data_IF_260094000367
#
_entry.id   IF_260094000367
#
_cell.length_a   1.000
_cell.length_b   1.000
_cell.length_c   1.000
_cell.angle_alpha   90.00
_cell.angle_beta   90.00
_cell.angle_gamma   90.00
#
_symmetry.space_group_name_H-M   'P 1'
#
loop_
_entity.id
_entity.type
_entity.pdbx_description
1 polymer ?
#
# COMPACT_ATOMS: atom_id res chain seq x y z
N UNK A 1 -1.89 -45.41 -33.77
CA UNK A 1 -2.11 -44.61 -32.78
C UNK A 1 -1.30 -44.92 -31.31
N UNK A 2 -0.33 -45.75 -31.71
CA UNK A 2 1.13 -46.13 -31.09
C UNK A 2 2.09 -44.75 -30.79
N UNK A 3 2.11 -43.88 -31.61
CA UNK A 3 2.71 -42.49 -31.73
C UNK A 3 2.23 -41.62 -30.60
N UNK A 4 1.74 -41.42 -30.33
CA UNK A 4 1.18 -40.39 -29.90
C UNK A 4 0.90 -40.50 -28.42
N UNK A 5 0.61 -41.62 -28.07
CA UNK A 5 1.15 -41.44 -26.64
C UNK A 5 2.42 -41.05 -25.97
N UNK A 6 3.40 -41.86 -26.86
CA UNK A 6 4.83 -41.31 -26.30
C UNK A 6 5.12 -39.69 -26.19
N UNK A 7 4.59 -39.19 -26.96
CA UNK A 7 4.68 -37.60 -27.13
C UNK A 7 4.45 -37.21 -25.84
N UNK A 8 3.13 -37.20 -25.32
CA UNK A 8 2.20 -36.83 -24.32
C UNK A 8 3.26 -36.92 -22.85
N UNK A 9 3.95 -38.45 -22.68
CA UNK A 9 4.61 -38.70 -21.56
C UNK A 9 6.02 -37.83 -21.60
N UNK A 10 6.39 -37.57 -22.35
CA UNK A 10 7.95 -36.60 -22.37
C UNK A 10 7.69 -35.46 -21.26
N UNK A 11 6.13 -34.56 -22.02
CA UNK A 11 6.14 -33.58 -21.62
C UNK A 11 5.40 -33.54 -20.60
N UNK A 12 4.32 -34.21 -20.05
CA UNK A 12 3.96 -34.33 -18.71
C UNK A 12 4.80 -34.18 -17.81
N UNK A 13 5.64 -34.96 -17.58
CA UNK A 13 7.50 -35.67 -17.40
C UNK A 13 7.92 -34.19 -16.78
N UNK A 14 8.16 -33.62 -18.15
CA UNK A 14 8.70 -32.09 -17.97
C UNK A 14 8.29 -30.88 -17.04
N UNK A 15 7.08 -31.06 -17.43
CA UNK A 15 6.18 -30.27 -16.37
C UNK A 15 6.25 -30.22 -15.22
N UNK A 16 6.20 -31.51 -14.48
CA UNK A 16 6.21 -32.49 -13.18
C UNK A 16 7.39 -31.77 -12.43
N UNK A 17 8.67 -32.13 -12.84
CA UNK A 17 9.71 -31.40 -12.39
C UNK A 17 9.98 -30.27 -12.33
N UNK A 18 9.61 -29.44 -13.30
CA UNK A 18 9.94 -27.83 -13.28
C UNK A 18 8.67 -27.65 -11.70
N UNK A 19 7.33 -27.75 -12.01
CA UNK A 19 6.86 -27.68 -10.68
C UNK A 19 7.32 -27.90 -9.75
N UNK A 20 7.51 -29.00 -9.35
CA UNK A 20 8.22 -29.76 -8.30
C UNK A 20 9.47 -28.65 -8.01
N UNK A 21 10.40 -28.39 -8.78
CA UNK A 21 11.52 -27.64 -8.49
C UNK A 21 11.37 -26.23 -7.79
N UNK A 22 10.09 -25.30 -8.95
CA UNK A 22 9.33 -24.58 -8.48
C UNK A 22 9.01 -24.50 -6.46
N UNK A 23 8.36 -25.57 -6.51
CA UNK A 23 7.56 -25.63 -5.00
C UNK A 23 8.69 -26.06 -4.14
N UNK A 24 9.51 -26.31 -4.35
CA UNK A 24 10.78 -26.51 -3.41
C UNK A 24 11.86 -25.04 -2.96
N UNK A 25 11.64 -24.59 -4.20
CA UNK A 25 12.22 -23.39 -4.01
C UNK A 25 12.09 -22.15 -3.24
N UNK A 26 10.44 -22.41 -3.29
CA UNK A 26 9.20 -21.17 -2.09
C UNK A 26 8.88 -21.93 -0.79
N UNK A 27 9.62 -22.94 -0.88
CA UNK A 27 9.78 -23.70 0.53
C UNK A 27 11.26 -23.33 1.47
N UNK A 28 12.32 -23.42 0.47
CA UNK A 28 13.92 -22.80 0.99
C UNK A 28 13.60 -21.61 1.11
N UNK A 29 12.75 -20.48 0.38
CA UNK A 29 13.03 -18.86 0.51
C UNK A 29 11.99 -18.78 2.28
N UNK A 30 11.50 -19.65 2.86
CA UNK A 30 10.51 -19.10 3.90
C UNK A 30 11.27 -19.52 5.03
N UNK A 31 12.11 -20.25 5.13
CA UNK A 31 12.95 -20.47 6.45
C UNK A 31 14.38 -19.38 6.53
N UNK A 32 14.50 -18.61 5.61
CA UNK A 32 15.83 -17.69 6.18
C UNK A 32 15.58 -16.21 6.21
N UNK A 33 14.33 -16.23 6.41
CA UNK A 33 13.85 -14.28 7.02
C UNK A 33 13.38 -14.05 8.64
N UNK A 34 13.89 -15.36 9.70
CA UNK A 34 13.54 -14.83 10.95
C UNK A 34 14.95 -14.70 11.98
N UNK A 35 15.60 -13.67 11.46
CA UNK A 35 16.48 -12.86 12.31
C UNK A 35 15.66 -12.52 13.32
N UNK A 36 15.10 -13.23 14.51
CA UNK A 36 14.56 -12.39 15.71
C UNK A 36 15.20 -11.39 15.91
N UNK A 37 14.44 -10.64 15.55
CA UNK A 37 14.48 -8.95 16.29
C UNK A 37 14.12 -8.99 17.54
N UNK A 38 15.46 -8.48 18.31
CA UNK A 38 15.15 -8.60 19.66
C UNK A 38 13.58 -7.87 20.05
N UNK A 39 13.05 -8.01 20.89
CA UNK A 39 11.71 -7.26 21.40
C UNK A 39 12.02 -6.36 22.37
N UNK A 40 10.99 -5.40 21.70
CA UNK A 40 11.07 -4.08 22.56
C UNK A 40 11.64 -4.15 23.50
N UNK A 41 11.28 -5.06 24.81
CA UNK A 41 11.09 -5.17 26.24
C UNK A 41 12.93 -5.47 26.33
N UNK A 42 13.32 -6.26 25.41
CA UNK A 42 14.87 -6.63 25.76
C UNK A 42 15.72 -5.59 25.31
N UNK A 43 15.31 -4.54 24.71
CA UNK A 43 15.85 -3.34 24.39
C UNK A 43 15.63 -2.66 25.42
N UNK A 44 14.72 -2.32 26.12
CA UNK A 44 14.72 -1.48 27.05
C UNK A 44 15.57 -2.02 28.25
N UNK A 45 15.38 -3.30 28.40
CA UNK A 45 16.23 -3.99 29.41
C UNK A 45 17.64 -3.70 29.12
N UNK A 46 18.09 -4.25 28.07
CA UNK A 46 19.43 -3.63 27.23
C UNK A 46 19.68 -2.19 28.21
N UNK A 47 19.22 -1.58 27.64
CA UNK A 47 19.71 0.38 28.38
C UNK A 47 19.63 0.26 29.55
N UNK A 48 18.69 -0.11 29.89
CA UNK A 48 18.52 -0.69 31.67
C UNK A 48 20.00 -0.88 32.53
N UNK A 49 20.34 -2.09 32.09
CA UNK A 49 21.73 -2.72 32.03
C UNK A 49 22.74 -1.64 32.11
N UNK A 50 22.57 -1.18 30.10
CA UNK A 50 23.96 -0.82 30.30
C UNK A 50 23.84 0.52 30.81
N UNK A 51 22.83 1.55 31.30
CA UNK A 51 22.80 2.44 32.25
C UNK A 51 23.42 2.50 34.08
N UNK A 52 23.15 0.86 33.91
CA UNK A 52 23.84 0.55 35.40
C UNK A 52 22.26 0.70 36.35
N UNK A 53 21.04 0.84 36.14
CA UNK A 53 19.92 0.79 36.82
C UNK A 53 19.58 -0.19 37.41
N UNK A 54 20.21 -1.51 36.83
CA UNK A 54 19.40 -2.69 37.50
C UNK A 54 20.42 -3.28 37.14
N UNK A 55 20.40 -4.90 38.28
CA UNK A 55 21.77 -5.47 37.98
C UNK A 55 21.69 -6.99 36.55
N UNK A 56 22.72 -7.68 37.03
CA UNK A 56 22.28 -8.89 35.79
C UNK A 56 21.44 -9.49 36.23
N UNK A 57 21.64 -10.32 37.68
CA UNK A 57 20.30 -10.90 38.31
C UNK A 57 18.48 -10.61 37.68
N UNK A 58 18.61 -8.93 37.90
CA UNK A 58 17.22 -8.74 37.99
C UNK A 58 16.81 -8.36 36.63
N UNK A 59 17.83 -8.39 35.95
CA UNK A 59 17.72 -8.29 34.01
C UNK A 59 17.39 -9.67 33.70
N UNK A 60 18.26 -10.54 34.04
CA UNK A 60 17.50 -12.34 33.78
C UNK A 60 15.95 -12.42 34.51
N UNK A 61 16.13 -11.88 35.55
CA UNK A 61 14.26 -11.80 36.55
C UNK A 61 13.25 -11.79 35.67
N UNK A 62 13.65 -10.10 35.05
CA UNK A 62 12.69 -9.37 34.08
C UNK A 62 12.48 -10.31 32.79
N UNK A 63 13.57 -10.52 32.21
CA UNK A 63 13.20 -11.52 31.01
C UNK A 63 12.44 -12.62 31.14
N UNK A 64 12.66 -13.47 31.97
CA UNK A 64 11.77 -14.87 32.29
C UNK A 64 10.62 -14.52 32.26
N UNK A 65 10.24 -13.22 33.42
CA UNK A 65 8.64 -13.43 33.33
C UNK A 65 7.93 -12.33 32.05
N UNK A 66 8.79 -11.77 31.32
CA UNK A 66 8.53 -11.03 30.04
C UNK A 66 7.96 -12.35 28.87
N UNK A 67 9.03 -13.30 28.85
CA UNK A 67 8.76 -14.36 27.72
C UNK A 67 7.38 -15.08 28.64
N UNK A 68 7.70 -15.35 30.04
CA UNK A 68 6.28 -15.95 30.43
C UNK A 68 4.99 -15.34 30.12
N UNK A 69 4.81 -13.75 30.50
CA UNK A 69 3.73 -13.27 30.26
C UNK A 69 3.74 -13.31 28.61
N UNK A 70 3.98 -13.15 27.47
CA UNK A 70 4.02 -13.24 25.97
C UNK A 70 3.47 -14.91 25.72
N UNK A 71 4.18 -16.02 26.61
CA UNK A 71 3.19 -17.12 25.87
C UNK A 71 2.24 -17.25 26.52
N UNK A 72 1.96 -16.58 27.74
CA UNK A 72 0.42 -16.47 27.93
C UNK A 72 -1.14 -15.99 27.16
N UNK A 73 -0.06 -15.23 26.81
CA UNK A 73 -0.67 -13.92 26.21
C UNK A 73 -0.71 -14.29 24.70
N UNK A 74 -0.10 -15.42 24.15
CA UNK A 74 -0.02 -16.49 22.55
C UNK A 74 -1.35 -17.32 22.57
N UNK A 75 -0.71 -18.04 23.91
CA UNK A 75 -2.60 -19.28 24.52
C UNK A 75 -3.49 -18.19 24.45
N UNK A 76 -3.35 -17.20 24.83
CA UNK A 76 -4.80 -16.79 24.90
C UNK A 76 -5.48 -16.42 23.75
N UNK A 77 -4.60 -15.92 22.80
CA UNK A 77 -5.50 -15.68 21.55
C UNK A 77 -5.46 -16.67 20.77
N UNK A 78 -4.44 -17.78 20.86
CA UNK A 78 -4.69 -19.26 20.08
C UNK A 78 -6.22 -19.68 20.66
N UNK A 79 -6.58 -19.64 22.19
CA UNK A 79 -7.72 -20.34 22.54
C UNK A 79 -8.56 -19.71 21.92
N UNK A 80 -8.62 -17.87 21.96
CA UNK A 80 -9.80 -17.13 20.63
C UNK A 80 -9.78 -17.21 19.95
N UNK A 81 -9.09 -17.76 18.93
CA UNK A 81 -8.60 -18.06 17.84
C UNK A 81 -9.43 -19.94 17.93
N UNK A 82 -9.38 -20.36 18.15
CA UNK A 82 -9.90 -21.83 18.09
C UNK A 82 -11.64 -21.75 18.59
N UNK A 83 -11.49 -20.85 19.71
CA UNK A 83 -13.21 -20.31 19.73
C UNK A 83 -13.91 -19.74 18.79
N UNK A 84 -13.36 -19.33 17.83
CA UNK A 84 -14.01 -18.26 16.50
C UNK A 84 -13.70 -19.45 15.58
N UNK A 85 -12.47 -20.04 15.59
CA UNK A 85 -12.59 -21.31 14.30
C UNK A 85 -14.28 -22.60 14.25
N UNK A 86 -14.89 -22.33 14.64
CA UNK A 86 -15.80 -24.07 15.05
C UNK A 86 -16.17 -23.86 13.24
N UNK A 87 -15.91 -24.88 12.68
CA UNK A 87 -16.29 -25.22 11.31
C UNK A 87 -17.19 -25.66 10.88
N UNK A 88 -18.34 -24.56 10.10
CA UNK A 88 -19.41 -25.79 9.24
C UNK A 88 -18.62 -26.42 8.24
N UNK A 89 -18.84 -27.61 7.81
CA UNK A 89 -18.13 -28.65 7.14
C UNK A 89 -17.91 -27.86 6.16
N UNK A 90 -17.24 -28.10 5.09
CA UNK A 90 -16.63 -28.16 3.63
C UNK A 90 -17.20 -29.10 3.15
N UNK A 91 -17.92 -30.15 2.16
CA UNK A 91 -17.60 -31.12 1.41
C UNK A 91 -16.96 -30.82 0.15
N UNK A 92 -16.03 -31.46 0.07
CA UNK A 92 -15.09 -31.24 -1.38
C UNK A 92 -15.32 -31.92 -2.83
N UNK A 93 -15.45 -31.01 -3.86
CA UNK A 93 -15.82 -31.79 -4.83
C UNK A 93 -15.38 -30.96 -6.07
N UNK A 94 -14.31 -31.88 -6.60
CA UNK A 94 -13.09 -31.51 -7.45
C UNK A 94 -13.70 -30.51 -8.81
N UNK A 95 -13.09 -29.74 -9.17
CA UNK A 95 -12.71 -28.45 -10.20
C UNK A 95 -12.69 -28.85 -11.69
N UNK A 96 -14.53 -28.95 -12.29
CA UNK A 96 -14.21 -29.33 -13.70
C UNK A 96 -15.22 -27.19 -14.07
N UNK A 97 -14.69 -25.87 -14.37
CA UNK A 97 -15.16 -25.05 -14.70
C UNK A 97 -16.89 -25.35 -15.09
N UNK A 98 -18.18 -24.91 -14.62
CA UNK A 98 -18.86 -23.38 -14.53
C UNK A 98 -19.83 -23.21 -13.23
N UNK A 99 -19.81 -22.17 -13.33
CA UNK A 99 -21.21 -21.71 -12.62
C UNK A 99 -22.31 -22.07 -11.56
N UNK A 100 -22.47 -21.51 -10.39
CA UNK A 100 -23.93 -21.33 -9.57
C UNK A 100 -23.06 -21.52 -7.93
N UNK A 101 -22.96 -20.48 -7.09
CA UNK A 101 -23.96 -19.50 -6.90
C UNK A 101 -25.03 -20.34 -5.92
N UNK A 102 -25.11 -21.66 -5.32
CA UNK A 102 -26.66 -22.29 -4.62
C UNK A 102 -26.60 -22.58 -3.61
N UNK A 103 -24.99 -22.00 -2.42
CA UNK A 103 -25.20 -22.23 -1.12
C UNK A 103 -25.55 -20.81 -0.72
N UNK A 104 -25.20 -19.95 -1.41
CA UNK A 104 -24.76 -18.66 -0.57
C UNK A 104 -25.29 -17.58 -1.35
N UNK A 105 -25.83 -17.90 -2.47
CA UNK A 105 -26.07 -16.75 -3.41
C UNK A 105 -24.85 -15.93 -4.16
N UNK A 106 -23.25 -16.01 -3.75
CA UNK A 106 -22.33 -15.09 -3.86
C UNK A 106 -22.10 -16.09 -5.37
N UNK A 107 -21.64 -14.57 -5.73
CA UNK A 107 -20.89 -14.64 -7.33
C UNK A 107 -19.52 -14.03 -7.11
N UNK A 108 -18.22 -14.57 -7.42
CA UNK A 108 -17.04 -13.66 -7.80
C UNK A 108 -16.73 -13.42 -8.92
N UNK A 109 -15.66 -12.28 -9.72
CA UNK A 109 -15.49 -11.29 -10.39
C UNK A 109 -14.76 -11.01 -10.58
N UNK A 110 -13.66 -11.02 -11.68
CA UNK A 110 -12.80 -10.13 -11.80
C UNK A 110 -12.48 -9.34 -12.76
N UNK A 111 -12.78 -7.63 -11.99
CA UNK A 111 -12.91 -6.58 -13.12
C UNK A 111 -12.45 -5.47 -12.77
N UNK A 112 -10.59 -4.84 -12.87
CA UNK A 112 -10.24 -4.02 -12.34
C UNK A 112 -9.97 -4.34 -10.91
N UNK A 113 -9.94 -5.96 -10.21
CA UNK A 113 -10.14 -6.03 -9.10
C UNK A 113 -11.08 -7.31 -8.79
N UNK A 114 -10.71 -8.43 -7.76
CA UNK A 114 -11.78 -8.83 -7.03
C UNK A 114 -13.27 -8.25 -6.49
N UNK A 115 -14.05 -8.65 -7.07
CA UNK A 115 -15.12 -8.25 -6.77
C UNK A 115 -16.44 -9.78 -6.46
N UNK A 116 -16.76 -9.23 -5.17
CA UNK A 116 -17.80 -10.77 -4.35
C UNK A 116 -18.91 -9.80 -4.23
N UNK A 117 -20.24 -10.62 -5.17
CA UNK A 117 -21.43 -10.10 -4.56
C UNK A 117 -22.21 -11.23 -4.96
N UNK A 118 -23.76 -10.87 -4.34
CA UNK A 118 -24.77 -11.42 -4.62
C UNK A 118 -25.54 -11.38 -5.46
N UNK A 119 -26.73 -12.44 -5.96
CA UNK A 119 -27.74 -12.00 -6.84
C UNK A 119 -28.79 -11.08 -6.45
N UNK A 120 -28.94 -10.93 -4.94
CA UNK A 120 -29.94 -9.60 -4.72
C UNK A 120 -29.16 -8.28 -4.35
N UNK A 121 -27.91 -8.29 -4.83
CA UNK A 121 -26.68 -7.22 -4.29
C UNK A 121 -26.83 -6.79 -2.82
N UNK A 122 -27.20 -7.29 -2.14
CA UNK A 122 -27.38 -6.86 -0.68
C UNK A 122 -25.70 -7.10 0.00
N UNK A 123 -24.89 -8.12 -0.96
CA UNK A 123 -23.53 -7.76 -0.59
C UNK A 123 -22.87 -7.64 -1.90
N UNK A 124 -21.98 -6.93 -1.70
CA UNK A 124 -21.13 -6.49 -3.18
C UNK A 124 -19.81 -5.87 -2.51
N UNK A 125 -19.16 -6.57 -2.88
CA UNK A 125 -17.51 -5.95 -1.94
C UNK A 125 -16.34 -6.05 -2.94
N UNK A 126 -15.38 -5.25 -3.15
CA UNK A 126 -14.55 -5.11 -4.01
C UNK A 126 -13.15 -4.82 -3.43
N UNK A 127 -12.41 -5.57 -3.89
CA UNK A 127 -11.17 -5.52 -3.42
C UNK A 127 -9.78 -5.05 -4.59
N UNK A 128 -9.98 -3.91 -4.76
CA UNK A 128 -9.08 -3.34 -6.07
C UNK A 128 -8.21 -2.41 -5.29
N UNK A 129 -7.42 -1.26 -6.65
CA UNK A 129 -6.75 -0.95 -6.20
C UNK A 129 -6.06 0.19 -7.61
N UNK A 130 -5.45 0.97 -7.42
CA UNK A 130 -4.40 1.59 -8.51
C UNK A 130 -2.83 1.27 -8.49
N UNK A 131 -2.17 1.53 -8.90
CA UNK A 131 -1.12 1.62 -9.71
C UNK A 131 -0.20 2.88 -10.36
N UNK A 132 0.02 3.82 -10.02
CA UNK A 132 0.70 5.25 -11.11
C UNK A 132 1.99 5.06 -10.84
N UNK A 133 2.87 4.26 -12.43
CA UNK A 133 4.34 4.90 -12.27
C UNK A 133 4.11 5.66 -13.06
N UNK A 134 5.22 6.86 -13.07
CA UNK A 134 5.29 7.94 -13.98
C UNK A 134 6.74 7.71 -14.21
N UNK A 135 6.98 7.88 -15.79
CA UNK A 135 8.25 8.16 -16.42
C UNK A 135 8.06 9.41 -16.98
N UNK A 136 9.59 10.27 -16.59
CA UNK A 136 9.84 11.57 -17.54
C UNK A 136 10.77 11.70 -17.49
N UNK A 137 11.08 12.20 -18.85
CA UNK A 137 12.62 12.78 -19.22
C UNK A 137 12.35 14.38 -19.08
N UNK A 138 13.24 15.06 -18.49
CA UNK A 138 12.67 16.68 -18.68
C UNK A 138 13.64 17.15 -19.25
N UNK A 139 13.74 18.21 -20.17
CA UNK A 139 15.07 18.68 -20.76
C UNK A 139 14.63 20.77 -19.61
N UNK A 140 15.74 21.15 -19.31
CA UNK A 140 15.02 22.40 -18.52
C UNK A 140 15.24 23.01 -19.38
N UNK A 141 14.49 24.13 -19.86
CA UNK A 141 14.68 25.12 -21.05
C UNK A 141 15.63 26.28 -20.76
N UNK A 142 16.51 26.26 -21.91
CA UNK A 142 17.83 27.50 -21.97
C UNK A 142 18.03 28.35 -20.77
N UNK A 143 16.50 28.98 -20.16
CA UNK A 143 16.73 29.82 -19.42
C UNK A 143 16.65 29.58 -18.12
N UNK A 144 16.18 28.33 -18.41
CA UNK A 144 16.31 27.85 -16.68
C UNK A 144 17.63 27.70 -16.71
N UNK A 145 18.37 26.86 -17.35
CA UNK A 145 19.94 26.65 -17.37
C UNK A 145 20.50 27.51 -17.17
N UNK A 146 20.28 28.65 -17.92
CA UNK A 146 21.39 30.01 -17.76
C UNK A 146 20.77 30.49 -16.26
N UNK A 147 20.16 30.12 -15.83
CA UNK A 147 19.68 31.04 -14.40
C UNK A 147 20.55 29.87 -13.41
N UNK A 148 20.35 28.63 -13.54
CA UNK A 148 21.06 27.79 -12.33
C UNK A 148 22.59 28.02 -12.83
N UNK A 149 23.27 28.19 -13.89
CA UNK A 149 25.02 28.90 -13.71
C UNK A 149 24.98 29.93 -13.43
N UNK A 150 24.18 31.07 -12.86
CA UNK A 150 24.51 32.22 -12.24
C UNK A 150 24.56 32.99 -12.69
N UNK A 151 23.93 33.32 -13.86
CA UNK A 151 23.52 34.25 -14.53
C UNK A 151 23.16 35.49 -14.36
N UNK A 152 22.13 35.13 -13.30
CA UNK A 152 21.27 36.21 -12.39
C UNK A 152 21.99 36.36 -11.26
N UNK A 153 22.80 36.04 -10.74
CA UNK A 153 23.59 35.90 -9.29
C UNK A 153 24.33 37.36 -8.99
N UNK A 154 24.65 37.77 -8.51
CA UNK A 154 24.95 39.38 -8.18
C UNK A 154 26.25 38.91 -7.24
N UNK A 155 26.50 37.97 -7.04
CA UNK A 155 28.16 37.38 -6.45
C UNK A 155 28.66 35.90 -6.48
N UNK A 156 28.25 35.55 -7.98
CA UNK A 156 28.85 34.56 -8.05
C UNK A 156 29.38 33.24 -7.38
N UNK A 157 28.20 33.28 -6.91
CA UNK A 157 27.42 32.11 -5.87
C UNK A 157 27.13 31.11 -7.01
N UNK A 158 27.91 30.37 -7.77
CA UNK A 158 27.68 28.83 -8.82
C UNK A 158 26.83 28.27 -7.88
N UNK A 159 25.54 27.95 -8.00
CA UNK A 159 24.89 26.59 -7.73
C UNK A 159 25.92 25.87 -8.33
N UNK A 160 26.51 24.92 -7.91
CA UNK A 160 27.65 23.54 -8.58
C UNK A 160 26.67 22.39 -8.49
N UNK A 161 26.72 22.50 -10.34
CA UNK A 161 26.13 21.22 -10.69
C UNK A 161 24.81 20.49 -10.11
N UNK A 162 23.93 21.01 -9.81
CA UNK A 162 22.59 20.16 -10.20
C UNK A 162 22.36 19.97 -11.88
N UNK A 163 22.72 18.71 -12.32
CA UNK A 163 22.20 18.19 -13.43
C UNK A 163 20.42 18.37 -13.46
N UNK A 164 19.80 19.35 -14.34
CA UNK A 164 19.08 19.79 -14.55
C UNK A 164 17.52 19.06 -15.55
N UNK A 165 18.69 18.33 -16.55
CA UNK A 165 18.31 17.71 -17.36
C UNK A 165 18.75 16.33 -16.79
N UNK A 166 17.46 15.58 -16.90
CA UNK A 166 17.79 14.15 -16.92
C UNK A 166 16.17 12.89 -16.40
N UNK A 167 16.42 11.50 -17.07
CA UNK A 167 15.18 10.87 -16.77
C UNK A 167 15.22 10.43 -15.07
N UNK A 168 13.83 10.60 -14.97
CA UNK A 168 13.29 10.12 -13.82
C UNK A 168 12.40 9.09 -13.72
N UNK A 169 12.32 8.30 -12.65
CA UNK A 169 10.96 7.37 -12.61
C UNK A 169 10.66 7.38 -10.88
N UNK A 170 8.57 7.49 -11.06
CA UNK A 170 8.50 7.97 -9.69
C UNK A 170 7.45 7.05 -9.87
N UNK A 171 6.47 5.93 -8.34
CA UNK A 171 5.66 5.32 -8.29
C UNK A 171 4.63 6.46 -7.64
N UNK A 172 3.86 7.26 -8.39
CA UNK A 172 3.40 8.11 -7.71
C UNK A 172 1.95 8.13 -6.93
N UNK A 173 1.46 6.88 -7.16
CA UNK A 173 0.40 6.48 -6.08
C UNK A 173 0.69 4.69 -6.53
N UNK A 174 0.22 4.19 -5.08
CA UNK A 174 0.23 2.42 -5.06
C UNK A 174 -0.89 3.04 -3.85
N UNK A 175 -2.08 2.23 -4.47
CA UNK A 175 -3.65 2.28 -3.57
C UNK A 175 -4.24 1.13 -3.79
N UNK A 176 -4.37 0.36 -2.67
CA UNK A 176 -5.44 -0.34 -2.15
C UNK A 176 -6.78 -0.01 -2.03
N UNK A 177 -7.65 -0.33 -2.62
CA UNK A 177 -8.89 -0.21 -2.52
C UNK A 177 -10.02 -1.40 -1.66
N UNK A 178 -10.54 -1.20 -0.46
CA UNK A 178 -11.86 -1.98 -0.42
C UNK A 178 -12.82 -1.15 -0.15
N UNK A 179 -13.99 -1.77 -1.10
CA UNK A 179 -15.21 -0.80 -1.61
C UNK A 179 -16.40 -1.86 -1.31
N UNK A 180 -17.88 -1.53 -1.01
CA UNK A 180 -18.86 -2.17 -0.94
C UNK A 180 -20.32 -1.66 -0.46
N UNK A 181 -21.02 -3.04 -0.69
CA UNK A 181 -22.39 -2.50 0.31
C UNK A 181 -22.81 -3.75 0.64
N UNK A 182 -23.25 -3.33 2.43
CA UNK A 182 -23.53 -4.39 3.13
C UNK A 182 -24.76 -4.27 3.43
N UNK A 183 -25.80 -5.33 3.48
CA UNK A 183 -27.51 -5.48 3.60
C UNK A 183 -28.02 -4.20 3.02
N UNK A 184 -27.48 -4.10 1.59
CA UNK A 184 -28.26 -2.99 0.64
C UNK A 184 -28.28 -1.98 1.10
N UNK A 185 -27.97 -1.01 2.67
CA UNK A 185 -28.19 0.11 2.80
C UNK A 185 -27.14 0.53 3.33
N UNK A 186 -25.85 -0.66 3.87
CA UNK A 186 -25.05 0.16 4.46
C UNK A 186 -23.49 0.23 3.03
N UNK A 187 -22.95 1.73 3.17
CA UNK A 187 -21.44 1.25 2.23
C UNK A 187 -20.68 2.12 3.06
N UNK A 188 -19.35 1.49 2.44
CA UNK A 188 -18.05 1.24 2.83
C UNK A 188 -16.78 1.66 1.84
N UNK A 189 -15.83 2.16 2.41
CA UNK A 189 -14.86 2.57 1.30
C UNK A 189 -13.60 2.61 2.33
N UNK A 190 -12.71 2.05 2.14
CA UNK A 190 -11.20 1.78 2.76
C UNK A 190 -10.32 1.95 1.63
N UNK A 191 -9.67 3.28 1.64
CA UNK A 191 -8.69 3.01 0.77
C UNK A 191 -7.10 3.56 1.05
N UNK A 192 -5.84 2.59 1.03
CA UNK A 192 -4.67 2.65 1.76
C UNK A 192 -3.65 3.41 0.76
N UNK A 193 -3.01 4.13 1.06
CA UNK A 193 -1.89 4.78 0.09
C UNK A 193 -0.40 4.29 0.49
N UNK A 194 0.41 3.72 -0.40
CA UNK A 194 1.72 3.16 0.00
C UNK A 194 2.63 4.06 -0.60
N UNK A 195 2.57 4.96 -1.19
CA UNK A 195 3.40 5.54 -2.64
C UNK A 195 2.90 7.12 -2.89
N UNK A 196 4.36 7.74 -2.94
CA UNK A 196 5.16 7.82 -1.76
C UNK A 196 4.77 9.32 -0.67
N UNK A 197 5.11 9.11 0.78
CA UNK A 197 5.32 9.59 1.54
C UNK A 197 6.57 10.32 1.05
N UNK A 198 7.45 11.15 0.47
CA UNK A 198 8.33 11.74 0.31
C UNK A 198 9.37 11.16 1.44
N UNK A 199 10.42 10.12 1.61
CA UNK A 199 11.34 10.61 2.85
C UNK A 199 11.92 11.77 2.72
N UNK A 200 11.11 12.37 3.80
CA UNK A 200 11.30 13.37 4.12
C UNK A 200 12.77 13.30 5.16
N UNK A 201 13.93 13.41 4.70
CA UNK A 201 15.14 13.85 5.99
C UNK A 201 14.55 14.96 6.51
N UNK A 202 14.47 14.94 7.49
CA UNK A 202 13.82 16.33 8.47
C UNK A 202 15.65 16.07 9.25
N UNK A 203 16.35 17.15 8.64
CA UNK A 203 17.60 17.60 9.04
C UNK A 203 17.74 18.26 10.16
N UNK A 204 17.49 18.00 11.76
CA UNK A 204 17.31 18.75 12.77
C UNK A 204 18.56 19.30 13.23
N UNK A 205 18.73 20.38 13.20
CA UNK A 205 20.14 21.28 13.49
C UNK A 205 20.26 21.69 14.81
N UNK A 206 20.74 20.92 15.90
CA UNK A 206 20.81 21.58 17.47
C UNK A 206 22.08 21.62 17.27
N UNK A 207 21.95 23.31 18.14
CA UNK A 207 23.52 24.23 18.25
C UNK A 207 24.07 24.18 20.17
N UNK A 208 24.77 23.54 20.48
CA UNK A 208 25.23 23.80 22.31
C UNK A 208 26.46 24.52 22.45
N UNK A 209 26.10 25.53 23.03
CA UNK A 209 27.41 26.57 23.41
C UNK A 209 27.69 25.93 24.73
N UNK A 210 28.74 25.61 24.91
CA UNK A 210 29.43 25.17 26.07
C UNK A 210 31.28 25.78 26.07
N UNK A 211 31.15 26.14 27.18
CA UNK A 211 32.57 26.65 27.57
C UNK A 211 33.33 27.98 26.36
N UNK A 212 32.03 28.67 25.62
CA UNK A 212 32.17 29.56 24.77
C UNK A 212 32.24 28.76 23.10
N UNK A 213 32.40 27.95 22.96
CA UNK A 213 32.39 27.30 22.12
C UNK A 213 31.19 26.63 21.35
N UNK A 214 30.68 27.03 20.03
CA UNK A 214 29.85 26.46 19.69
C UNK A 214 29.50 25.33 18.74
N UNK A 215 28.97 24.13 19.37
CA UNK A 215 29.27 23.03 18.39
C UNK A 215 27.81 22.30 17.79
N UNK A 216 27.74 22.36 16.61
CA UNK A 216 26.55 21.96 15.93
C UNK A 216 26.51 20.47 15.64
N UNK A 217 25.38 19.64 16.03
CA UNK A 217 25.56 18.50 15.81
C UNK A 217 23.84 18.39 14.80
N UNK A 218 24.48 17.69 13.82
CA UNK A 218 23.45 17.62 12.72
C UNK A 218 22.53 16.15 13.12
N UNK A 219 21.78 16.10 12.90
CA UNK A 219 20.73 14.53 13.25
C UNK A 219 19.63 14.71 12.25
N UNK A 220 20.04 13.44 10.92
CA UNK A 220 19.15 13.12 9.78
C UNK A 220 18.17 12.36 10.57
N UNK A 221 16.91 12.50 10.76
CA UNK A 221 15.90 11.87 10.52
C UNK A 221 15.07 11.60 9.80
N UNK A 222 15.60 10.16 9.45
CA UNK A 222 14.64 9.78 7.62
C UNK A 222 13.51 8.86 7.99
N UNK A 223 12.26 9.54 8.20
CA UNK A 223 11.34 8.80 8.02
C UNK A 223 10.86 7.85 7.01
N UNK A 224 10.53 6.46 7.20
CA UNK A 224 10.64 5.65 6.11
C UNK A 224 9.22 5.47 5.12
N UNK A 225 8.87 5.08 4.69
CA UNK A 225 7.75 5.06 3.80
C UNK A 225 6.29 4.90 4.50
N UNK A 226 5.74 5.71 4.57
CA UNK A 226 4.28 5.83 5.41
C UNK A 226 3.19 5.67 4.70
N UNK A 227 2.82 4.12 5.04
CA UNK A 227 1.26 3.76 4.87
C UNK A 227 0.19 4.81 5.41
N UNK A 228 -0.60 5.57 4.96
CA UNK A 228 -1.55 6.59 4.83
C UNK A 228 -3.20 5.93 4.27
N UNK A 229 -3.74 6.12 5.04
CA UNK A 229 -5.16 6.20 5.16
C UNK A 229 -6.02 7.70 3.71
N UNK A 230 -6.05 7.31 2.98
CA UNK A 230 -6.51 8.31 1.86
C UNK A 230 -7.71 8.81 1.75
N UNK A 231 -8.62 7.63 2.16
CA UNK A 231 -10.59 7.61 1.73
C UNK A 231 -11.21 6.45 3.12
N UNK A 232 -11.36 7.19 4.20
CA UNK A 232 -12.30 5.59 4.96
C UNK A 232 -13.52 6.37 5.36
N UNK A 233 -14.44 5.70 5.27
CA UNK A 233 -15.51 6.27 5.43
C UNK A 233 -16.53 4.87 5.63
N UNK A 234 -17.88 5.03 6.46
CA UNK A 234 -18.80 4.19 6.36
C UNK A 234 -19.97 4.98 5.71
N UNK A 235 -21.09 4.45 5.77
CA UNK A 235 -22.65 5.28 5.88
C UNK A 235 -23.52 4.41 5.79
N UNK A 236 -25.01 4.89 5.76
CA UNK A 236 -26.14 4.48 5.60
C UNK A 236 -26.69 5.19 4.05
N UNK A 237 -27.33 4.34 3.15
CA UNK A 237 -28.53 5.00 2.40
C UNK A 237 -29.56 5.00 2.23
N UNK A 238 -30.50 6.12 1.68
CA UNK A 238 -31.77 5.80 2.15
C UNK A 238 -32.45 6.34 3.62
N UNK A 239 -31.91 6.39 4.39
CA UNK A 239 -31.52 6.96 5.59
C UNK A 239 -33.01 8.20 5.89
N UNK A 240 -34.10 7.69 6.22
CA UNK A 240 -35.59 8.76 6.37
C UNK A 240 -35.07 9.90 7.01
N UNK A 241 -35.78 10.87 5.78
CA UNK A 241 -35.55 12.53 5.81
C UNK A 241 -33.92 12.80 5.86
N UNK A 242 -32.87 12.43 6.01
CA UNK A 242 -31.61 12.52 5.78
C UNK A 242 -31.51 12.28 4.86
N UNK A 243 -31.70 11.03 3.58
CA UNK A 243 -30.88 10.51 2.45
C UNK A 243 -29.59 10.09 2.77
N UNK A 244 -28.57 10.15 2.21
CA UNK A 244 -27.82 9.50 2.59
C UNK A 244 -26.69 10.13 3.46
N UNK A 245 -26.20 9.28 4.61
CA UNK A 245 -24.98 9.92 5.20
C UNK A 245 -23.88 9.18 5.66
N UNK A 246 -23.08 9.78 5.69
CA UNK A 246 -21.75 9.04 5.30
C UNK A 246 -20.80 9.27 6.52
N UNK A 247 -20.18 9.16 7.49
CA UNK A 247 -18.67 9.28 8.53
C UNK A 247 -17.68 8.86 8.19
N UNK A 248 -16.96 9.45 8.47
CA UNK A 248 -15.11 9.44 8.19
C UNK A 248 -14.51 10.26 7.83
N UNK A 249 -13.40 10.05 7.65
CA UNK A 249 -12.41 10.79 6.65
C UNK A 249 -12.44 10.78 5.24
N UNK A 250 -13.38 11.79 4.70
CA UNK A 250 -13.30 11.92 3.18
C UNK A 250 -12.74 13.12 2.51
N UNK A 251 -12.32 12.67 1.13
CA UNK A 251 -12.08 14.04 0.44
C UNK A 251 -13.53 14.82 0.27
N UNK A 252 -12.78 16.30 0.40
CA UNK A 252 -14.22 17.14 0.35
C UNK A 252 -14.91 17.26 -1.06
N UNK A 253 -16.01 17.39 -1.22
CA UNK A 253 -16.84 17.54 -2.64
C UNK A 253 -16.55 18.80 -3.35
N UNK A 254 -15.61 19.30 -3.43
CA UNK A 254 -14.81 20.90 -3.60
C UNK A 254 -14.60 20.83 -5.22
N UNK A 255 -15.56 20.86 -6.56
CA UNK A 255 -14.67 21.09 -7.46
C UNK A 255 -15.33 19.90 -8.41
N UNK A 256 -15.76 20.38 -9.19
CA UNK A 256 -15.93 18.82 -10.52
C UNK A 256 -14.68 18.53 -10.65
N UNK A 257 -13.34 18.43 -11.49
CA UNK A 257 -12.40 18.23 -11.37
C UNK A 257 -12.36 16.85 -10.22
N UNK A 258 -12.67 17.27 -9.11
CA UNK A 258 -12.08 16.37 -7.75
C UNK A 258 -13.19 15.06 -8.13
N UNK A 259 -14.03 15.36 -8.48
CA UNK A 259 -15.69 14.78 -8.30
C UNK A 259 -15.75 13.85 -9.56
N UNK A 260 -14.97 14.42 -10.85
CA UNK A 260 -14.73 13.12 -12.02
C UNK A 260 -13.87 11.79 -11.27
N UNK A 261 -14.31 10.69 -11.40
CA UNK A 261 -13.29 10.05 -11.23
C UNK A 261 -11.79 10.07 -11.73
N UNK A 262 -10.89 10.18 -10.87
CA UNK A 262 -9.57 10.62 -11.07
C UNK A 262 -8.68 9.60 -12.25
N UNK A 263 -9.50 8.20 -12.78
CA UNK A 263 -9.18 7.39 -13.87
C UNK A 263 -9.53 8.07 -15.11
N UNK A 264 -10.51 9.26 -15.18
CA UNK A 264 -10.60 9.92 -16.39
C UNK A 264 -10.18 11.58 -16.63
N UNK A 265 -9.24 11.58 -15.65
CA UNK A 265 -9.04 12.88 -15.81
C UNK A 265 -7.98 12.57 -16.72
N UNK A 266 -8.31 13.89 -18.06
CA UNK A 266 -7.74 13.56 -19.04
C UNK A 266 -6.08 14.55 -19.02
N UNK A 267 -5.95 15.02 -17.58
CA UNK A 267 -4.77 15.98 -17.06
C UNK A 267 -4.15 14.90 -16.61
N UNK A 268 -2.53 14.43 -16.45
CA UNK A 268 -1.88 14.37 -15.69
C UNK A 268 -1.01 15.25 -14.96
N UNK A 269 -1.77 15.41 -13.72
CA UNK A 269 -1.53 17.06 -12.59
C UNK A 269 -0.03 16.63 -12.57
N UNK A 270 0.82 18.16 -12.43
CA UNK A 270 2.16 18.42 -12.83
C UNK A 270 2.49 17.74 -11.03
N UNK A 271 3.93 16.47 -11.22
CA UNK A 271 4.36 16.58 -10.89
C UNK A 271 4.97 17.66 -9.54
N UNK A 272 4.74 18.00 -7.98
CA UNK A 272 5.71 19.18 -7.08
C UNK A 272 6.83 18.95 -7.73
N UNK A 273 6.63 20.25 -8.65
CA UNK A 273 7.93 20.80 -8.48
C UNK A 273 9.41 21.06 -9.74
N UNK A 274 8.40 21.35 -11.15
CA UNK A 274 9.18 21.39 -11.74
C UNK A 274 9.10 22.25 -12.59
N UNK A 275 9.89 24.07 -12.45
CA UNK A 275 9.16 24.98 -13.32
C UNK A 275 10.28 25.13 -14.29
N UNK A 276 9.23 24.57 -15.60
CA UNK A 276 9.96 24.71 -16.84
C UNK A 276 9.08 24.27 -17.77
N UNK A 277 8.45 24.92 -19.04
CA UNK A 277 7.60 24.34 -20.13
C UNK A 277 8.40 22.59 -21.12
N UNK A 278 7.43 21.19 -20.40
CA UNK A 278 8.23 20.15 -20.66
C UNK A 278 7.39 19.81 -21.93
N UNK A 279 8.02 19.52 -22.97
CA UNK A 279 7.51 18.75 -24.16
C UNK A 279 7.19 16.93 -23.40
N UNK A 280 5.97 16.37 -23.56
CA UNK A 280 5.99 14.93 -22.75
C UNK A 280 5.25 14.17 -24.07
N UNK A 281 5.92 12.94 -23.93
CA UNK A 281 5.21 11.87 -24.60
C UNK A 281 4.43 11.20 -23.66
N UNK A 282 3.47 10.81 -23.98
CA UNK A 282 2.44 9.53 -22.93
C UNK A 282 2.33 8.07 -23.73
N UNK A 283 2.53 7.50 -23.18
CA UNK A 283 2.14 5.99 -23.61
C UNK A 283 1.16 5.78 -22.73
N UNK A 284 -0.03 6.11 -22.72
CA UNK A 284 -1.22 5.77 -22.64
C UNK A 284 -1.56 4.19 -22.47
N UNK A 285 -1.79 3.55 -21.23
CA UNK A 285 -1.73 1.75 -21.18
C UNK A 285 -3.41 2.04 -21.03
N UNK A 286 -4.13 1.61 -21.73
CA UNK A 286 -5.96 1.35 -22.37
C UNK A 286 -6.70 0.96 -21.07
N UNK A 287 -7.77 1.51 -20.65
CA UNK A 287 -9.10 1.59 -19.80
C UNK A 287 -10.30 1.84 -20.64
N UNK A 288 -10.91 0.43 -20.59
CA UNK A 288 -12.85 0.50 -20.38
C UNK A 288 -12.94 1.60 -19.85
N UNK A 289 -14.13 2.62 -20.32
CA UNK A 289 -15.15 3.04 -19.62
C UNK A 289 -16.05 2.98 -18.79
N UNK A 290 -16.44 2.56 -17.84
CA UNK A 290 -18.16 2.67 -17.47
C UNK A 290 -18.60 3.50 -17.36
N UNK A 291 -19.85 3.32 -18.29
CA UNK A 291 -20.82 4.51 -18.32
C UNK A 291 -21.92 4.50 -16.91
N UNK A 292 -21.78 5.01 -15.58
CA UNK A 292 -22.95 5.14 -14.98
C UNK A 292 -24.57 5.11 -15.41
N UNK A 293 -25.55 4.48 -15.49
CA UNK A 293 -26.54 4.91 -15.26
C UNK A 293 -27.33 6.23 -15.13
N UNK A 294 -27.67 7.45 -15.53
CA UNK A 294 -28.30 8.82 -15.30
C UNK A 294 -29.57 8.34 -14.37
N UNK A 295 -29.69 9.04 -13.15
CA UNK A 295 -30.48 8.85 -12.25
C UNK A 295 -30.71 10.49 -12.59
N UNK A 296 -32.20 10.72 -13.03
CA UNK A 296 -32.61 11.74 -12.94
C UNK A 296 -32.88 12.70 -11.73
N UNK A 297 -32.17 13.84 -11.00
CA UNK A 297 -32.52 14.45 -10.34
C UNK A 297 -33.16 15.48 -10.75
N UNK A 298 -34.17 15.29 -9.37
CA UNK A 298 -35.47 16.94 -9.62
C UNK A 298 -34.73 17.40 -8.82
N UNK A 299 -34.36 18.81 -8.92
CA UNK A 299 -34.25 19.93 -8.32
C UNK A 299 -35.63 20.33 -7.37
#
# INVERSE_FOLDING_TARGET
>A
MKCFLKFRRKVIFKMLTVTMLLGAFMLFTGAWAFAQEKSVTQEILDIMLESRQISQDKYDALLKRAEAENLAAAQKIAEAQKAAAQPAAPTAGTHGVPTSAEATGLSASWRNGLRLSNEDKSFDVHVGGRLQWDFADADPSKSLINWSHGAFAPTGTTFSETKVNGWGDQVRRARLLIDGTVYKDFEFSDQIEFAPSYTATTVLKSATLSGGKLTTTTTSLTTGPAVTFADVWAGAKDVPYLGRVRVGQMYEPIGLEQRADRIGTTEVRQLPYFPGDVHRHYCLNSQSQYRLPRGKYLL
#
